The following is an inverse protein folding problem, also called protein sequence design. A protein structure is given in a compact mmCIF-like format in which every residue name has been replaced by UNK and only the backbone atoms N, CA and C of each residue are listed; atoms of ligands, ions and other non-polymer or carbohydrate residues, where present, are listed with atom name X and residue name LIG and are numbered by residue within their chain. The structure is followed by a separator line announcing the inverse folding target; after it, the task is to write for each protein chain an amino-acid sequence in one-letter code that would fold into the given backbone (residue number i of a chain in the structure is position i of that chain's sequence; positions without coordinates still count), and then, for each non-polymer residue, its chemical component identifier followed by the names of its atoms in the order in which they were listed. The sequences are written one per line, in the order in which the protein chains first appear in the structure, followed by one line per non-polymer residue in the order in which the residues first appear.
data_IF_165372821499
#
_entry.id   IF_165372821499
#
_cell.length_a   1.000
_cell.length_b   1.000
_cell.length_c   1.000
_cell.angle_alpha   90.00
_cell.angle_beta   90.00
_cell.angle_gamma   90.00
#
_symmetry.space_group_name_H-M   'P 1'
#
loop_
_entity.id
_entity.type
_entity.pdbx_description
1 polymer ?
#
# COMPACT_ATOMS: atom_id res chain seq x y z
N UNK A 1 19.68 12.31 -9.99
CA UNK A 1 19.19 11.64 -11.00
C UNK A 1 17.48 11.01 -11.10
N UNK A 2 16.64 11.36 -12.13
CA UNK A 2 15.56 10.89 -11.60
C UNK A 2 15.68 8.98 -12.03
N UNK A 3 15.22 8.26 -10.92
CA UNK A 3 14.90 6.82 -10.97
C UNK A 3 14.66 6.44 -12.23
N UNK A 4 15.00 5.72 -12.90
CA UNK A 4 14.25 4.82 -14.27
C UNK A 4 13.27 4.02 -13.54
N UNK A 5 12.26 4.23 -14.02
CA UNK A 5 10.95 3.20 -13.31
C UNK A 5 10.81 2.96 -14.45
N UNK A 6 10.61 1.68 -14.71
CA UNK A 6 9.82 1.16 -15.77
C UNK A 6 8.82 -0.31 -15.73
N UNK A 7 7.23 0.10 -15.90
CA UNK A 7 6.35 -0.81 -15.02
C UNK A 7 5.96 -1.76 -16.21
N UNK A 8 5.74 -2.90 -16.03
CA UNK A 8 5.81 -3.72 -16.55
C UNK A 8 4.48 -4.55 -15.98
N UNK A 9 3.24 -5.05 -17.26
CA UNK A 9 1.77 -5.77 -16.63
C UNK A 9 2.29 -7.41 -17.19
N UNK A 10 2.67 -8.13 -16.63
CA UNK A 10 2.92 -9.49 -16.28
C UNK A 10 1.76 -10.83 -16.62
N UNK A 11 0.76 -9.98 -16.76
CA UNK A 11 -1.17 -10.76 -16.39
C UNK A 11 -0.79 -11.53 -17.72
N UNK A 12 -0.10 -11.69 -18.87
CA UNK A 12 -0.69 -12.06 -19.96
C UNK A 12 -2.36 -11.63 -20.44
N UNK A 13 -3.01 -12.39 -20.78
CA UNK A 13 -4.58 -12.38 -20.97
C UNK A 13 -5.62 -12.67 -20.19
N UNK A 14 -5.08 -12.28 -18.95
CA UNK A 14 -5.89 -12.33 -17.96
C UNK A 14 -7.09 -11.73 -17.76
N UNK A 15 -8.58 -12.42 -17.54
CA UNK A 15 -9.76 -11.86 -17.61
C UNK A 15 -9.90 -11.34 -15.67
N UNK A 16 -10.53 -10.45 -16.01
CA UNK A 16 -11.16 -9.62 -14.53
C UNK A 16 -12.76 -9.33 -14.77
N UNK A 17 -13.50 -9.60 -13.37
CA UNK A 17 -14.21 -8.77 -12.97
C UNK A 17 -14.67 -8.93 -11.63
N UNK A 18 -14.69 -7.49 -11.04
CA UNK A 18 -15.12 -7.97 -9.92
C UNK A 18 -16.46 -8.09 -9.62
N UNK A 19 -16.42 -9.30 -8.43
CA UNK A 19 -18.15 -9.79 -8.06
C UNK A 19 -18.26 -9.01 -6.74
N UNK A 20 -17.63 -8.02 -6.06
CA UNK A 20 -18.32 -7.66 -5.19
C UNK A 20 -18.53 -8.57 -4.00
N UNK A 21 -17.55 -9.56 -4.29
CA UNK A 21 -17.49 -10.49 -2.99
C UNK A 21 -16.63 -10.25 -1.41
N UNK A 22 -16.38 -9.10 -1.68
CA UNK A 22 -15.34 -8.43 -0.69
C UNK A 22 -13.99 -8.98 -0.32
N UNK A 23 -13.20 -10.42 -0.96
CA UNK A 23 -12.36 -10.64 -0.76
C UNK A 23 -10.90 -10.02 -0.81
N UNK A 24 -11.10 -8.73 -0.95
CA UNK A 24 -10.06 -7.66 -0.79
C UNK A 24 -10.26 -6.66 0.32
N UNK A 25 -11.41 -6.82 0.73
CA UNK A 25 -11.86 -5.55 1.62
C UNK A 25 -11.07 -6.51 3.22
N UNK A 26 -11.37 -7.90 3.11
CA UNK A 26 -10.38 -8.68 4.15
C UNK A 26 -9.13 -8.05 4.25
N UNK A 27 -8.36 -7.65 5.07
CA UNK A 27 -7.13 -7.34 5.25
C UNK A 27 -6.65 -8.66 6.33
N UNK A 28 -5.74 -9.04 5.26
CA UNK A 28 -4.75 -10.74 5.57
C UNK A 28 -3.41 -9.89 5.79
N UNK A 29 -3.61 -9.92 7.28
CA UNK A 29 -2.34 -9.06 8.35
C UNK A 29 -1.80 -10.02 8.79
N UNK A 30 -0.46 -10.68 8.17
CA UNK A 30 -0.13 -11.82 9.09
C UNK A 30 0.73 -11.70 10.57
N UNK A 31 0.32 -12.76 11.27
CA UNK A 31 0.68 -12.39 12.37
C UNK A 31 2.44 -12.48 13.15
N UNK A 32 2.97 -12.88 12.34
CA UNK A 32 4.66 -13.20 12.41
C UNK A 32 5.25 -12.29 12.28
N UNK A 33 4.33 -11.27 11.78
CA UNK A 33 5.33 -9.65 11.22
C UNK A 33 5.24 -8.72 12.44
N UNK A 34 6.22 -8.21 12.83
CA UNK A 34 6.01 -7.31 14.25
C UNK A 34 5.72 -5.81 13.75
N UNK A 35 5.12 -4.56 14.20
CA UNK A 35 4.83 -3.70 13.90
C UNK A 35 5.73 -2.91 13.08
N UNK A 36 7.03 -3.45 12.85
CA UNK A 36 7.94 -2.86 12.27
C UNK A 36 8.62 -3.98 11.45
N UNK A 37 8.17 -3.82 9.99
CA UNK A 37 9.08 -4.81 8.93
C UNK A 37 10.27 -4.67 8.44
N UNK A 38 11.23 -4.73 9.01
CA UNK A 38 12.61 -4.92 8.30
C UNK A 38 12.70 -5.24 6.89
N UNK A 39 14.11 -3.99 6.06
CA UNK A 39 13.88 -4.52 4.57
C UNK A 39 14.06 -5.92 3.83
N UNK A 40 14.47 -6.62 4.48
CA UNK A 40 15.02 -8.35 4.29
C UNK A 40 13.60 -8.88 4.19
N UNK A 41 12.87 -8.52 5.07
CA UNK A 41 11.06 -9.27 5.30
C UNK A 41 10.09 -8.23 4.55
N UNK A 42 10.44 -7.49 3.83
CA UNK A 42 9.19 -6.64 2.88
C UNK A 42 9.13 -7.55 1.71
N UNK A 43 9.82 -8.01 1.41
CA UNK A 43 9.05 -9.37 0.14
C UNK A 43 8.15 -9.99 0.44
N UNK A 44 8.33 -10.81 1.51
CA UNK A 44 7.54 -11.54 2.50
C UNK A 44 6.35 -10.77 2.90
N UNK A 45 6.01 -10.17 3.32
CA UNK A 45 5.54 -9.53 3.99
C UNK A 45 4.22 -8.35 2.81
N UNK A 46 5.00 -8.08 1.59
CA UNK A 46 4.00 -7.55 0.37
C UNK A 46 3.02 -9.45 0.12
N UNK A 47 3.67 -9.82 -0.15
CA UNK A 47 3.07 -11.06 -0.61
C UNK A 47 2.23 -11.99 0.67
N UNK A 48 2.25 -11.62 1.35
CA UNK A 48 1.24 -12.52 2.69
C UNK A 48 0.83 -11.26 3.07
N UNK A 49 0.93 -10.07 2.40
CA UNK A 49 0.15 -9.14 3.18
C UNK A 49 -0.87 -8.54 2.34
N UNK A 50 -2.21 -8.20 2.34
CA UNK A 50 -3.09 -7.21 1.37
C UNK A 50 -3.38 -5.91 2.35
N UNK A 51 -1.76 -5.35 2.97
CA UNK A 51 -2.39 -3.91 3.23
C UNK A 51 -2.67 -3.04 2.59
N UNK A 52 -4.00 -1.94 2.35
CA UNK A 52 -4.50 -0.77 1.77
C UNK A 52 -3.70 0.07 1.72
N UNK A 53 -2.87 0.76 1.21
CA UNK A 53 -2.01 1.86 0.81
C UNK A 53 -3.00 3.36 0.62
N UNK A 54 -3.09 4.04 1.50
CA UNK A 54 -3.37 5.20 0.86
C UNK A 54 -2.73 6.56 0.52
N UNK A 55 -2.95 7.11 -0.23
CA UNK A 55 -2.31 8.16 -0.52
C UNK A 55 -3.07 9.56 -0.03
N UNK A 56 -2.31 10.60 -0.47
CA UNK A 56 -3.06 11.49 0.16
C UNK A 56 -4.55 12.17 -0.25
N UNK A 57 -4.14 12.10 -1.97
CA UNK A 57 -5.35 12.01 -2.55
C UNK A 57 -6.66 11.41 -2.33
N UNK A 58 -6.14 9.84 -1.58
CA UNK A 58 -7.32 9.17 -1.48
C UNK A 58 -7.70 9.28 -0.06
N UNK A 59 -7.32 9.63 0.84
CA UNK A 59 -7.52 10.26 1.85
C UNK A 59 -8.72 11.34 1.48
N UNK A 60 -8.26 12.78 1.28
CA UNK A 60 -9.26 13.42 0.73
C UNK A 60 -9.87 13.25 -0.06
N UNK A 61 -10.05 12.55 -1.39
CA UNK A 61 -11.06 11.51 -2.12
C UNK A 61 -12.46 11.29 -0.83
N UNK A 62 -12.03 10.15 0.17
CA UNK A 62 -13.27 9.68 0.98
C UNK A 62 -13.34 10.40 2.45
N UNK A 63 -12.69 11.47 2.14
CA UNK A 63 -13.24 12.22 3.86
C UNK A 63 -14.37 13.10 3.17
N UNK A 64 -14.26 14.14 1.17
CA UNK A 64 -15.00 14.39 0.73
C UNK A 64 -16.68 13.68 0.35
N UNK A 65 -16.43 12.30 0.08
CA UNK A 65 -17.52 11.06 -0.09
C UNK A 65 -17.95 10.91 0.89
N UNK A 66 -17.96 10.34 2.24
CA UNK A 66 -18.33 10.28 3.41
C UNK A 66 -18.58 11.35 4.68
N UNK A 67 -17.66 12.40 4.69
CA UNK A 67 -17.77 13.26 5.52
C UNK A 67 -16.99 12.99 6.89
N UNK A 68 -16.15 11.82 6.82
CA UNK A 68 -15.61 11.12 8.42
C UNK A 68 -13.85 11.88 8.10
N UNK A 69 -13.27 11.84 9.33
CA UNK A 69 -12.22 12.42 9.97
C UNK A 69 -11.12 10.87 9.26
N UNK A 70 -10.37 11.75 9.06
CA UNK A 70 -8.92 10.53 8.33
C UNK A 70 -8.72 9.58 9.93
N UNK A 71 -8.80 9.72 10.97
CA UNK A 71 -8.92 8.82 12.49
C UNK A 71 -9.69 7.62 12.14
N UNK A 72 -11.36 8.12 11.45
CA UNK A 72 -11.88 7.47 11.57
C UNK A 72 -11.55 5.99 10.55
N UNK A 73 -10.86 6.20 9.11
CA UNK A 73 -10.52 5.09 8.35
C UNK A 73 -9.12 5.27 8.28
N UNK A 74 -8.41 6.12 8.55
CA UNK A 74 -6.59 5.54 8.36
C UNK A 74 -5.98 5.46 9.54
N UNK A 75 -5.59 4.14 9.37
CA UNK A 75 -4.34 3.19 10.27
C UNK A 75 -3.17 3.50 9.94
N UNK A 76 -2.14 3.89 11.30
CA UNK A 76 -0.34 4.89 10.96
C UNK A 76 -0.42 3.86 12.14
N UNK A 77 1.18 3.69 12.11
CA UNK A 77 1.53 3.17 13.62
C UNK A 77 1.81 4.29 14.41
N UNK A 78 2.30 5.17 14.29
CA UNK A 78 2.42 6.84 15.11
C UNK A 78 1.12 7.91 14.56
N UNK A 79 0.74 9.06 15.02
CA UNK A 79 -0.11 10.13 15.08
C UNK A 79 -0.56 10.39 13.16
N UNK A 80 0.56 10.95 12.77
CA UNK A 80 0.31 11.00 11.61
C UNK A 80 -0.34 10.82 10.87
N UNK A 81 -1.76 11.10 10.50
CA UNK A 81 -2.31 9.83 9.05
C UNK A 81 -2.49 10.73 7.96
N UNK A 82 -1.04 11.61 7.79
CA UNK A 82 -0.86 11.62 6.27
C UNK A 82 0.67 10.92 6.17
N UNK A 83 1.16 10.22 7.09
CA UNK A 83 2.20 9.08 6.99
C UNK A 83 3.24 10.18 7.95
N UNK A 84 4.24 9.42 8.32
CA UNK A 84 5.51 10.31 8.41
C UNK A 84 6.73 9.71 8.75
N UNK A 85 7.31 9.95 8.35
CA UNK A 85 8.98 9.29 8.71
C UNK A 85 9.84 9.78 10.04
N UNK A 86 10.20 8.36 10.18
CA UNK A 86 10.97 8.67 11.93
C UNK A 86 12.81 8.06 11.81
N UNK A 87 13.48 8.44 11.81
CA UNK A 87 14.91 8.42 12.03
C UNK A 87 15.26 7.81 13.00
N UNK A 88 15.58 6.77 13.37
CA UNK A 88 16.25 5.99 14.89
C UNK A 88 17.59 5.75 14.68
N UNK A 89 18.23 5.17 15.93
CA UNK A 89 19.32 4.46 15.84
C UNK A 89 21.16 5.53 15.36
N UNK A 90 21.16 6.45 15.42
CA UNK A 90 21.58 7.56 15.16
C UNK A 90 21.48 7.83 14.01
N UNK A 91 20.61 6.96 12.61
CA UNK A 91 20.60 7.65 11.24
C UNK A 91 20.73 6.06 10.91
N UNK A 92 20.79 5.29 11.46
CA UNK A 92 20.89 3.51 10.78
C UNK A 92 19.52 3.43 10.72
N UNK A 93 18.75 3.88 11.06
CA UNK A 93 17.36 3.13 11.22
C UNK A 93 15.96 4.14 10.53
N UNK A 94 15.74 4.03 9.29
CA UNK A 94 14.69 4.91 9.00
C UNK A 94 12.86 3.88 8.95
N UNK A 95 12.24 4.75 9.37
CA UNK A 95 10.81 4.26 9.39
C UNK A 95 10.42 4.67 9.06
N UNK A 96 9.21 4.63 7.89
CA UNK A 96 8.24 5.20 6.57
C UNK A 96 7.17 4.40 7.22
N UNK A 97 6.08 5.64 7.91
CA UNK A 97 4.84 5.32 8.06
C UNK A 97 3.92 5.76 7.49
N UNK A 98 2.97 4.44 6.35
CA UNK A 98 2.75 5.08 5.55
C UNK A 98 1.42 4.85 5.63
N UNK A 99 0.06 5.44 5.44
CA UNK A 99 -1.39 5.99 5.84
C UNK A 99 -1.92 4.12 5.01
N UNK A 100 -2.57 3.52 6.18
CA UNK A 100 -3.20 2.21 5.07
C UNK A 100 -4.92 2.48 5.66
N UNK A 101 -5.13 2.29 5.10
CA UNK A 101 -7.37 1.66 5.30
C UNK A 101 -7.46 0.82 6.58
N UNK A 102 -8.22 1.51 7.43
CA UNK A 102 -8.38 0.89 8.59
C UNK A 102 -9.18 0.05 8.33
N UNK A 103 -8.83 -1.39 9.40
CA UNK A 103 -9.72 -2.63 9.36
C UNK A 103 -10.43 -2.45 11.02
N UNK A 104 -11.74 -3.05 10.98
CA UNK A 104 -12.24 -3.61 12.46
C UNK A 104 -11.94 -4.21 13.60
N UNK A 105 -11.34 -4.06 14.56
CA UNK A 105 -11.11 -4.82 15.30
C UNK A 105 -12.13 -6.19 15.49
N UNK A 106 -13.57 -6.14 15.39
CA UNK A 106 -14.24 -7.27 15.73
C UNK A 106 -13.63 -8.62 14.87
N UNK A 107 -13.62 -8.26 13.02
CA UNK A 107 -13.34 -9.47 12.31
C UNK A 107 -12.11 -9.03 11.26
N UNK A 108 -11.46 -7.80 11.38
CA UNK A 108 -10.18 -7.77 10.52
C UNK A 108 -10.96 -7.16 9.24
N UNK A 109 -12.06 -7.03 9.36
CA UNK A 109 -12.40 -6.21 7.89
C UNK A 109 -12.24 -5.18 7.74
N UNK A 110 -12.18 -4.08 6.35
CA UNK A 110 -11.99 -2.95 5.63
C UNK A 110 -13.02 -2.75 6.73
N UNK A 111 -12.81 -0.83 7.30
CA UNK A 111 -14.45 -0.25 7.99
C UNK A 111 -15.38 0.11 7.12
N UNK A 112 -15.12 0.32 5.86
CA UNK A 112 -16.04 0.42 4.76
C UNK A 112 -16.33 -0.96 4.24
N UNK A 113 -16.74 -2.23 4.71
CA UNK A 113 -17.05 -3.32 3.83
C UNK A 113 -18.17 -3.46 4.75
N UNK A 114 -19.15 -3.40 4.11
CA UNK A 114 -20.48 -4.11 4.82
C UNK A 114 -21.27 -5.41 3.98
N UNK A 115 -21.27 -6.47 5.36
CA UNK A 115 -21.42 -8.24 4.50
C UNK A 115 -23.49 -8.06 3.89
N UNK A 116 -23.51 -8.65 2.88
CA UNK A 116 -24.50 -8.86 2.18
C UNK A 116 -24.53 -7.33 1.14
N UNK A 117 -23.51 -6.14 0.90
CA UNK A 117 -23.96 -4.96 0.31
C UNK A 117 -22.46 -4.74 -0.26
N UNK A 118 -21.10 -5.54 0.13
CA UNK A 118 -20.08 -5.06 -0.25
C UNK A 118 -19.18 -3.58 -0.27
N UNK A 119 -18.12 -3.50 -0.28
CA UNK A 119 -17.71 -2.16 -0.42
C UNK A 119 -18.43 -1.08 -0.54
N UNK A 120 -18.74 -0.06 0.82
CA UNK A 120 -19.45 1.55 0.83
C UNK A 120 -19.15 2.24 0.01
N UNK A 121 -17.94 2.72 -0.16
CA UNK A 121 -17.49 3.55 -1.34
C UNK A 121 -16.85 3.37 -2.22
N UNK A 122 -17.48 2.56 -2.80
CA UNK A 122 -16.81 1.16 -4.05
C UNK A 122 -16.41 2.92 -5.22
N UNK A 123 -17.11 3.75 -5.81
CA UNK A 123 -17.29 4.88 -6.40
C UNK A 123 -15.64 5.82 -6.45
N UNK A 124 -15.93 6.01 -4.58
CA UNK A 124 -14.28 6.50 -4.48
C UNK A 124 -13.06 5.75 -4.03
N UNK A 125 -12.83 4.42 -4.22
CA UNK A 125 -12.11 3.67 -3.59
C UNK A 125 -10.55 4.20 -3.69
N UNK A 126 -9.92 3.68 -2.88
CA UNK A 126 -8.27 4.35 -2.71
C UNK A 126 -7.86 3.36 -4.05
N UNK A 127 -6.48 3.95 -4.26
CA UNK A 127 -5.99 3.72 -5.87
C UNK A 127 -5.56 2.03 -5.66
N UNK A 128 -4.90 1.53 -4.61
CA UNK A 128 -4.79 0.26 -3.92
C UNK A 128 -6.02 -0.78 -4.40
N UNK A 129 -7.54 0.24 -3.89
CA UNK A 129 -8.54 -0.80 -4.29
C UNK A 129 -8.80 -1.17 -5.87
N UNK A 130 -8.24 -0.19 -6.53
CA UNK A 130 -8.66 0.02 -7.93
C UNK A 130 -8.01 -1.31 -8.46
N UNK A 131 -6.43 -1.29 -8.10
CA UNK A 131 -5.75 -2.25 -8.44
C UNK A 131 -5.88 -3.53 -8.57
N UNK A 132 -6.12 -4.16 -7.17
CA UNK A 132 -7.04 -5.35 -6.91
C UNK A 132 -7.86 -5.81 -7.68
N UNK A 133 -7.18 -6.82 -8.36
CA UNK A 133 -6.65 -8.18 -7.48
C UNK A 133 -5.04 -7.78 -8.82
N UNK A 134 -4.63 -6.92 -9.49
CA UNK A 134 -3.41 -6.72 -9.84
C UNK A 134 -2.63 -6.23 -8.49
N UNK A 135 -1.36 -6.93 -8.65
CA UNK A 135 -0.52 -6.54 -7.58
C UNK A 135 0.68 -6.16 -8.11
N UNK A 136 1.59 -5.17 -7.39
CA UNK A 136 2.60 -4.83 -7.87
C UNK A 136 4.17 -5.21 -7.16
N UNK A 137 4.71 -5.50 -7.56
CA UNK A 137 6.27 -6.81 -7.36
C UNK A 137 7.21 -5.45 -7.66
N UNK A 138 7.76 -4.64 -6.29
CA UNK A 138 8.99 -4.11 -6.46
C UNK A 138 10.24 -4.82 -6.58
N UNK A 139 11.08 -4.59 -8.36
CA UNK A 139 12.50 -4.81 -8.22
C UNK A 139 13.50 -3.76 -8.88
N UNK A 140 14.52 -4.00 -7.95
CA UNK A 140 15.62 -2.83 -7.57
C UNK A 140 16.60 -3.78 -9.21
N UNK A 141 17.00 -2.94 -9.96
CA UNK A 141 17.95 -3.40 -10.91
C UNK A 141 19.57 -3.09 -10.61
N UNK A 142 20.66 -3.79 -10.90
CA UNK A 142 22.08 -3.39 -10.53
C UNK A 142 22.34 -2.14 -10.79
N UNK A 143 21.87 -1.58 -12.25
CA UNK A 143 21.98 -0.48 -12.74
C UNK A 143 21.31 0.86 -12.15
N UNK A 144 20.82 0.72 -10.85
CA UNK A 144 20.04 1.62 -9.99
C UNK A 144 18.69 2.26 -10.59
N UNK A 145 18.25 1.13 -11.79
CA UNK A 145 16.57 1.77 -12.33
C UNK A 145 15.56 0.54 -10.94
N UNK A 146 14.38 0.80 -11.36
CA UNK A 146 13.00 0.02 -10.64
C UNK A 146 12.10 -0.47 -11.78
N UNK A 147 12.22 -1.72 -11.09
CA UNK A 147 10.73 -2.52 -12.34
C UNK A 147 9.90 -2.82 -11.08
N UNK A 148 8.47 -1.91 -11.69
CA UNK A 148 7.11 -2.35 -10.93
C UNK A 148 6.63 -3.28 -11.76
N UNK A 149 6.68 -4.25 -11.38
CA UNK A 149 5.91 -5.95 -12.40
C UNK A 149 4.64 -5.71 -11.77
N UNK A 150 3.49 -6.18 -12.99
CA UNK A 150 2.24 -6.15 -12.15
C UNK A 150 1.53 -7.78 -12.58
N UNK A 151 1.84 -8.13 -11.57
CA UNK A 151 1.05 -9.31 -11.54
C UNK A 151 -0.68 -9.73 -11.00
N UNK A 152 -1.15 -10.59 -10.39
CA UNK A 152 -2.11 -10.76 -10.25
C UNK A 152 -2.29 -12.03 -8.69
N UNK A 153 -3.33 -11.77 -7.94
CA UNK A 153 -3.74 -12.29 -6.82
C UNK A 153 -4.59 -14.01 -7.72
N UNK A 154 -4.26 -14.79 -7.36
CA UNK A 154 -4.70 -15.96 -8.49
C UNK A 154 -6.25 -16.68 -7.70
N UNK A 155 -6.22 -16.79 -6.65
CA UNK A 155 -7.24 -16.68 -5.39
C UNK A 155 -8.65 -15.69 -5.69
N UNK A 156 -8.27 -14.64 -6.21
CA UNK A 156 -9.57 -13.59 -5.98
C UNK A 156 -10.63 -14.37 -7.27
N UNK A 157 -11.79 -14.77 -6.57
CA UNK A 157 -12.94 -15.03 -7.12
C UNK A 157 -13.60 -14.25 -8.42
N UNK A 158 -12.82 -12.98 -8.77
CA UNK A 158 -13.33 -12.34 -10.00
C UNK A 158 -12.18 -12.78 -11.26
N UNK A 159 -10.88 -13.36 -10.92
CA UNK A 159 -10.00 -13.60 -12.50
C UNK A 159 -10.84 -14.56 -12.76
N UNK A 160 -10.77 -14.81 -14.29
CA UNK A 160 -10.63 -15.44 -15.54
C UNK A 160 -12.02 -15.07 -16.33
N UNK A 161 -13.07 -14.11 -15.37
CA UNK A 161 -14.15 -13.62 -15.35
C UNK A 161 -13.98 -12.14 -16.42
N UNK A 162 -15.18 -11.64 -16.52
CA UNK A 162 -15.25 -10.46 -17.54
C UNK A 162 -14.14 -9.99 -18.84
N UNK A 163 -14.09 -9.03 -18.72
CA UNK A 163 -12.73 -8.74 -19.77
C UNK A 163 -11.73 -8.74 -19.11
N UNK A 164 -10.43 -8.48 -20.50
CA UNK A 164 -9.31 -8.55 -20.58
C UNK A 164 -8.92 -6.80 -19.39
N UNK A 165 -8.50 -6.42 -18.85
CA UNK A 165 -8.43 -5.14 -18.14
C UNK A 165 -6.92 -4.43 -19.43
N UNK A 166 -7.51 -3.05 -18.89
CA UNK A 166 -6.39 -2.12 -20.36
C UNK A 166 -5.33 -2.07 -19.21
N UNK A 167 -4.19 -2.67 -20.03
CA UNK A 167 -3.18 -2.91 -19.55
C UNK A 167 -2.20 -1.30 -19.03
N UNK A 168 -2.57 -0.38 -20.03
CA UNK A 168 -2.13 1.29 -19.80
C UNK A 168 -2.73 1.46 -18.88
N UNK A 169 -3.77 1.57 -18.87
CA UNK A 169 -4.98 1.91 -17.76
C UNK A 169 -4.37 1.26 -16.20
N UNK A 170 -3.64 0.16 -16.15
CA UNK A 170 -3.37 -0.25 -14.88
C UNK A 170 -1.78 0.25 -14.54
N UNK A 171 -1.49 0.35 -15.42
CA UNK A 171 -0.17 1.21 -15.81
C UNK A 171 -0.13 2.10 -15.08
N UNK A 172 -0.93 2.62 -15.73
CA UNK A 172 -0.88 4.27 -14.76
C UNK A 172 -1.75 4.16 -13.84
N UNK A 173 -2.30 3.38 -13.53
CA UNK A 173 -2.63 3.89 -11.77
C UNK A 173 -1.31 2.93 -11.33
N UNK A 174 -0.74 2.12 -11.66
CA UNK A 174 0.46 2.05 -10.57
C UNK A 174 2.08 2.86 -10.98
N UNK A 175 1.67 3.64 -11.74
CA UNK A 175 2.80 4.40 -11.86
C UNK A 175 2.31 6.17 -10.84
N UNK A 176 1.38 6.83 -11.00
CA UNK A 176 0.36 7.18 -10.40
C UNK A 176 0.97 7.11 -9.11
N UNK A 177 0.12 6.06 -8.41
CA UNK A 177 1.08 5.35 -7.12
C UNK A 177 1.81 5.54 -6.62
N UNK A 178 2.69 5.08 -7.33
CA UNK A 178 4.67 4.95 -6.71
C UNK A 178 4.92 6.41 -7.09
N UNK A 179 4.35 7.55 -7.51
CA UNK A 179 4.59 9.22 -7.90
C UNK A 179 4.60 9.86 -6.38
N UNK A 180 3.03 9.24 -6.47
CA UNK A 180 2.27 10.02 -5.47
C UNK A 180 3.30 9.69 -4.43
N UNK A 181 3.77 8.27 -3.65
CA UNK A 181 4.05 7.95 -2.63
C UNK A 181 5.55 7.94 -2.33
N UNK A 182 6.15 8.19 -3.58
CA UNK A 182 8.00 9.10 -3.86
C UNK A 182 8.00 10.50 -3.38
N UNK A 183 6.55 11.43 -3.92
CA UNK A 183 6.45 12.61 -3.83
C UNK A 183 6.38 13.41 -2.12
N UNK A 184 5.60 12.12 -1.62
CA UNK A 184 5.34 12.05 -0.28
C UNK A 184 6.41 12.16 0.52
N UNK A 185 7.43 11.28 0.57
CA UNK A 185 8.70 11.05 1.22
C UNK A 185 10.05 11.52 0.85
N UNK A 186 10.39 11.08 -0.92
CA UNK A 186 11.35 11.35 -0.92
C UNK A 186 11.94 12.51 -0.94
N UNK A 187 11.47 13.61 -0.94
CA UNK A 187 11.89 15.41 -0.80
C UNK A 187 12.30 14.66 0.91
N UNK A 188 11.71 14.68 1.83
CA UNK A 188 12.18 14.47 3.06
C UNK A 188 13.39 13.77 3.49
N UNK A 189 13.38 12.85 2.63
CA UNK A 189 14.41 11.33 2.90
C UNK A 189 15.83 12.10 2.55
N UNK A 190 15.87 12.43 1.38
CA UNK A 190 16.62 13.46 0.33
C UNK A 190 17.40 14.31 1.24
N UNK A 191 16.36 15.41 2.04
CA UNK A 191 17.02 16.35 2.88
C UNK A 191 17.88 15.64 3.96
N UNK A 192 17.23 15.04 4.58
CA UNK A 192 17.86 14.43 5.73
C UNK A 192 19.02 13.06 5.10
N UNK A 193 19.33 13.15 4.36
CA UNK A 193 20.39 12.46 3.75
C UNK A 193 21.71 13.35 3.77
N UNK A 194 20.90 14.32 2.80
CA UNK A 194 22.06 15.50 2.48
C UNK A 194 22.61 16.28 3.97
N UNK A 195 21.67 16.37 5.18
CA UNK A 195 21.79 16.73 6.51
C UNK A 195 22.68 16.24 6.80
N UNK A 196 23.07 15.14 6.85
CA UNK A 196 23.60 13.55 7.48
C UNK A 196 23.36 13.21 8.44
N UNK A 197 21.97 13.34 9.15
CA UNK A 197 20.76 12.53 10.12
C UNK A 197 20.12 11.16 9.33
N UNK A 198 20.36 10.56 8.32
CA UNK A 198 20.53 9.35 7.53
C UNK A 198 21.88 9.00 6.95
N UNK A 199 22.49 7.42 7.60
CA UNK A 199 23.62 6.87 6.93
C UNK A 199 23.35 6.82 5.58
N UNK A 200 24.63 6.50 4.56
CA UNK A 200 24.74 5.90 3.89
C UNK A 200 23.72 4.17 3.61
N UNK A 201 24.06 3.61 4.68
CA UNK A 201 23.70 2.21 4.94
C UNK A 201 22.28 1.93 5.28
N UNK A 202 21.57 3.19 5.78
CA UNK A 202 20.36 2.61 6.71
C UNK A 202 19.76 1.60 6.29
N UNK A 203 18.82 1.36 7.13
CA UNK A 203 18.03 0.19 7.02
C UNK A 203 16.56 1.27 6.97
N UNK A 204 15.49 0.63 6.05
CA UNK A 204 14.62 1.13 5.84
C UNK A 204 13.35 0.20 6.02
N UNK A 205 12.63 0.52 7.02
CA UNK A 205 11.57 -0.13 7.91
C UNK A 205 10.10 0.46 7.29
N UNK A 206 9.19 -0.61 7.05
CA UNK A 206 7.91 0.02 6.84
C UNK A 206 7.35 -0.36 7.94
N UNK A 207 6.05 0.10 8.48
CA UNK A 207 5.39 0.10 9.23
C UNK A 207 4.03 -0.72 9.00
N UNK A 208 3.56 -1.74 9.78
CA UNK A 208 2.43 -2.64 9.76
C UNK A 208 1.58 -2.47 10.94
N UNK A 209 0.66 -1.22 10.57
CA UNK A 209 -0.72 -0.59 11.71
C UNK A 209 -1.79 -1.53 11.76
N UNK A 210 -2.57 -1.80 12.97
CA UNK A 210 -3.79 -2.48 12.93
C UNK A 210 -3.91 -4.13 13.43
N UNK A 211 -2.64 -4.34 13.76
CA UNK A 211 -2.13 -5.60 14.88
C UNK A 211 -3.17 -5.19 16.29
N UNK A 212 -3.50 -6.28 16.60
CA UNK A 212 -4.64 -6.13 18.02
C UNK A 212 -3.31 -6.08 18.92
N UNK A 213 -2.92 -4.61 19.35
CA UNK A 213 -1.81 -3.84 20.57
C UNK A 213 -3.01 -5.04 21.57
N UNK A 214 -1.78 -5.90 21.97
CA UNK A 214 -2.46 -6.46 23.37
C UNK A 214 -2.57 -5.71 24.88
N UNK A 215 -3.45 -5.73 25.13
CA UNK A 215 -3.11 -4.76 26.20
C UNK A 215 -2.17 -5.18 27.27
N UNK A 216 -1.46 -3.86 27.28
CA UNK A 216 -0.13 -4.12 28.40
C UNK A 216 -0.73 -4.97 29.50
#
# INVERSE_FOLDING_TARGET
MPFRVEIRAAFGSARFRCQRCGSCCHHRRPEEFEDLVPPERQAEFVEKSNLIYLTEKDIEKICRRTRLAPEEFVDTLYDDKKGSLRIEDGGGKVILDLPVMKSRESDGACVFYKDGKGCTIYPVRPTACRLFPFVVVEKSRPSGGIVLEIGYNPTCPGMGKGKVPDKKKLEKLVGDQFTERMEAIGPKVQKLRMEGKILPDAAIYRTMPGKRRKPD
#
